data_IF_479586729789
#
_entry.id   IF_479586729789
#
_cell.length_a   1.000
_cell.length_b   1.000
_cell.length_c   1.000
_cell.angle_alpha   90.00
_cell.angle_beta   90.00
_cell.angle_gamma   90.00
#
_symmetry.space_group_name_H-M   'P 1'
#
loop_
_entity.id
_entity.type
_entity.pdbx_description
1 polymer ?
#
# COMPACT_ATOMS: atom_id res chain seq x y z
N UNK A 1 -11.38 4.80 49.13
CA UNK A 1 -12.03 4.55 47.77
C UNK A 1 -12.65 3.31 47.14
N UNK A 2 -14.00 3.15 46.95
CA UNK A 2 -14.83 1.80 47.14
C UNK A 2 -14.82 1.53 44.97
N UNK A 3 -14.23 0.81 44.70
CA UNK A 3 -13.96 0.67 43.45
C UNK A 3 -15.12 0.11 42.25
N UNK A 4 -16.66 0.13 43.40
CA UNK A 4 -18.07 0.43 42.82
C UNK A 4 -18.40 1.92 42.39
N UNK A 5 -18.09 2.81 42.67
CA UNK A 5 -17.51 4.30 42.22
C UNK A 5 -17.42 4.59 40.99
N UNK A 6 -16.38 3.58 40.15
CA UNK A 6 -15.22 4.10 39.44
C UNK A 6 -15.55 2.88 38.18
N UNK A 7 -15.68 1.66 38.45
CA UNK A 7 -16.19 0.82 37.68
C UNK A 7 -17.68 0.48 37.43
N UNK A 8 -17.45 0.23 35.72
CA UNK A 8 -18.59 -0.05 34.95
C UNK A 8 -19.27 -1.77 34.68
N UNK A 9 -20.56 -2.14 34.93
CA UNK A 9 -20.07 -3.81 34.87
C UNK A 9 -20.04 -4.01 33.60
N UNK A 10 -20.86 -3.15 32.56
CA UNK A 10 -20.87 -3.14 30.89
C UNK A 10 -20.34 -1.46 30.40
N UNK A 11 -19.52 -2.18 29.02
CA UNK A 11 -19.18 -0.36 28.38
C UNK A 11 -20.41 0.19 28.01
N UNK A 12 -21.36 0.32 27.72
CA UNK A 12 -22.45 1.10 27.15
C UNK A 12 -22.44 1.70 28.99
N UNK A 13 -22.41 1.16 30.40
CA UNK A 13 -22.82 1.97 31.41
C UNK A 13 -21.44 2.56 31.79
N UNK A 14 -19.90 1.72 31.13
CA UNK A 14 -18.96 3.22 31.58
C UNK A 14 -19.00 4.06 30.82
N UNK A 15 -19.24 3.96 29.70
CA UNK A 15 -19.48 4.99 28.16
C UNK A 15 -20.21 5.61 28.88
N UNK A 16 -21.65 5.47 29.18
CA UNK A 16 -22.72 6.32 29.60
C UNK A 16 -22.67 7.43 30.94
N UNK A 17 -21.41 7.47 31.81
CA UNK A 17 -21.15 7.35 33.11
C UNK A 17 -20.07 8.47 32.58
N UNK A 18 -19.07 8.36 31.64
CA UNK A 18 -17.93 9.49 31.84
C UNK A 18 -18.27 10.35 30.24
N UNK A 19 -18.76 9.92 29.45
CA UNK A 19 -18.64 10.28 28.22
C UNK A 19 -20.71 10.83 28.09
N UNK A 20 -20.72 11.83 26.98
CA UNK A 20 -22.03 12.20 26.59
C UNK A 20 -22.14 12.92 25.25
N UNK A 21 -23.03 12.34 24.40
CA UNK A 21 -23.06 13.22 22.92
C UNK A 21 -22.37 12.52 22.32
N UNK A 22 -21.56 13.03 21.43
CA UNK A 22 -20.55 12.29 20.45
C UNK A 22 -19.68 11.48 20.95
N UNK A 23 -18.95 12.13 22.17
CA UNK A 23 -18.37 11.16 22.80
C UNK A 23 -18.23 9.45 23.38
N UNK A 24 -19.91 9.51 23.39
CA UNK A 24 -20.52 8.49 24.04
C UNK A 24 -20.79 7.37 22.81
N UNK A 25 -21.06 8.15 21.70
CA UNK A 25 -21.55 7.17 20.16
C UNK A 25 -20.07 6.79 19.95
N UNK A 26 -18.54 7.69 20.18
CA UNK A 26 -17.20 7.21 20.15
C UNK A 26 -16.92 5.75 20.60
N UNK A 27 -17.50 5.91 22.40
CA UNK A 27 -17.05 5.39 23.20
C UNK A 27 -17.78 3.75 23.23
N UNK A 28 -18.98 3.54 22.48
CA UNK A 28 -19.67 2.79 21.89
C UNK A 28 -19.47 2.32 20.94
N UNK A 29 -18.82 2.68 19.82
CA UNK A 29 -18.19 2.38 18.80
C UNK A 29 -19.21 2.73 17.44
N UNK A 30 -20.16 3.52 17.88
CA UNK A 30 -21.45 3.41 16.85
C UNK A 30 -21.43 4.77 15.84
N UNK A 31 -19.66 5.20 16.07
CA UNK A 31 -19.63 5.99 15.32
C UNK A 31 -19.63 5.75 13.35
N UNK A 32 -20.63 6.74 12.44
CA UNK A 32 -20.56 6.45 10.89
C UNK A 32 -19.29 6.69 10.75
N UNK A 33 -18.81 5.50 10.05
CA UNK A 33 -17.49 6.17 8.85
C UNK A 33 -17.67 7.41 7.84
N UNK A 34 -17.62 8.35 8.55
CA UNK A 34 -18.28 10.19 7.79
C UNK A 34 -16.72 10.35 7.29
N UNK A 35 -16.70 11.20 6.34
CA UNK A 35 -15.53 11.52 5.35
C UNK A 35 -14.52 12.47 6.21
N UNK A 36 -15.16 13.19 7.60
CA UNK A 36 -14.39 14.43 7.92
C UNK A 36 -13.99 13.83 9.29
N UNK A 37 -13.39 13.00 9.84
CA UNK A 37 -13.48 12.31 11.14
C UNK A 37 -12.47 11.81 11.56
N UNK A 38 -11.46 12.51 12.33
CA UNK A 38 -10.09 12.29 12.72
C UNK A 38 -9.99 10.66 14.15
N UNK A 39 -10.89 10.46 13.69
CA UNK A 39 -11.39 8.67 14.57
C UNK A 39 -11.29 7.49 13.10
N UNK A 40 -10.74 7.68 12.19
CA UNK A 40 -10.55 6.71 11.16
C UNK A 40 -10.28 5.13 11.89
N UNK A 41 -10.88 4.39 11.74
CA UNK A 41 -10.04 3.19 11.67
C UNK A 41 -8.65 2.85 10.77
N UNK A 42 -7.71 2.97 11.44
CA UNK A 42 -6.58 3.28 10.70
C UNK A 42 -5.95 1.64 10.47
N UNK A 43 -5.32 1.67 8.68
CA UNK A 43 -4.83 0.71 8.66
C UNK A 43 -3.05 0.11 8.73
N UNK A 44 -3.15 -0.90 9.89
CA UNK A 44 -1.22 -0.90 9.66
C UNK A 44 -0.60 -2.06 9.46
N UNK A 45 0.28 -2.92 8.96
CA UNK A 45 1.10 -3.93 8.69
C UNK A 45 0.76 -5.05 9.22
N UNK A 46 -0.14 -6.19 9.34
CA UNK A 46 0.58 -7.42 9.86
C UNK A 46 1.05 -8.03 9.80
N UNK A 47 2.44 -7.09 9.95
CA UNK A 47 3.80 -8.18 10.22
C UNK A 47 3.68 -8.97 11.39
N UNK A 48 3.03 -9.44 12.88
CA UNK A 48 2.91 -10.49 13.66
C UNK A 48 1.77 -11.86 13.28
N UNK A 49 1.02 -11.30 12.37
CA UNK A 49 0.24 -12.53 11.67
C UNK A 49 1.37 -13.23 10.43
N UNK A 50 0.13 -13.14 8.87
CA UNK A 50 0.48 -13.52 7.88
C UNK A 50 1.79 -12.81 7.16
N UNK A 51 2.14 -11.53 7.69
CA UNK A 51 3.06 -10.24 6.79
C UNK A 51 2.52 -10.53 5.15
N UNK A 52 1.46 -9.99 4.99
CA UNK A 52 0.42 -10.08 3.37
C UNK A 52 -0.42 -9.40 3.71
N UNK A 53 -0.81 -8.58 4.42
CA UNK A 53 -2.02 -7.92 4.10
C UNK A 53 -1.81 -6.53 5.39
N UNK A 54 -2.43 -4.98 5.42
CA UNK A 54 -3.29 -4.44 6.77
C UNK A 54 -4.51 -5.15 7.48
N UNK A 55 -4.08 -4.52 8.48
CA UNK A 55 -5.77 -5.25 9.52
C UNK A 55 -6.11 -3.54 10.21
N UNK A 56 -7.02 -3.61 10.41
CA UNK A 56 -8.22 -2.30 11.08
C UNK A 56 -8.77 -2.96 11.89
N UNK A 57 -8.37 -3.65 12.52
CA UNK A 57 -9.23 -4.72 13.97
C UNK A 57 -8.84 -3.81 15.16
N UNK A 58 -8.28 -2.90 15.45
CA UNK A 58 -8.00 -1.89 16.44
C UNK A 58 -6.68 -2.77 17.54
N UNK A 59 -6.31 -3.53 16.97
CA UNK A 59 -5.21 -4.42 17.95
C UNK A 59 -3.83 -4.34 17.08
N UNK A 60 -3.98 -2.69 16.66
CA UNK A 60 -2.27 -2.72 16.79
C UNK A 60 -1.13 -2.51 17.87
N UNK A 61 -0.12 -3.10 17.73
CA UNK A 61 1.04 -3.16 18.77
C UNK A 61 1.45 -1.92 19.12
N UNK A 62 1.39 -1.79 19.99
CA UNK A 62 1.91 -0.26 21.05
C UNK A 62 3.10 0.50 20.28
N UNK A 63 4.30 -0.14 19.48
CA UNK A 63 4.97 0.65 19.18
C UNK A 63 4.45 1.34 17.39
N UNK A 64 3.85 0.48 16.78
CA UNK A 64 2.93 0.93 15.81
C UNK A 64 2.09 2.46 16.39
N UNK A 65 1.43 2.30 17.52
CA UNK A 65 0.61 3.35 17.94
C UNK A 65 1.49 4.71 18.00
N UNK A 66 2.62 3.94 19.02
CA UNK A 66 3.69 5.33 19.69
C UNK A 66 4.05 5.97 18.50
N UNK A 67 4.09 4.95 17.18
CA UNK A 67 4.80 5.96 16.36
C UNK A 67 3.94 6.10 14.71
N UNK A 68 2.97 6.50 15.01
CA UNK A 68 1.67 6.32 14.22
C UNK A 68 1.79 6.68 12.96
N UNK A 69 2.38 8.14 13.01
CA UNK A 69 3.01 8.57 11.38
C UNK A 69 3.39 7.69 10.35
N UNK A 70 4.13 6.95 11.07
CA UNK A 70 5.09 5.99 10.39
C UNK A 70 4.58 4.49 10.15
N UNK A 71 3.48 3.91 10.95
CA UNK A 71 2.68 2.66 10.63
C UNK A 71 1.39 2.38 10.41
N UNK A 72 0.45 3.66 10.41
CA UNK A 72 -1.00 3.88 10.06
C UNK A 72 -1.40 4.77 8.70
N UNK A 73 -1.62 3.97 8.57
CA UNK A 73 -2.75 4.64 7.09
C UNK A 73 -4.16 5.10 7.51
N UNK A 74 -4.29 5.78 6.31
CA UNK A 74 -5.85 6.64 6.37
C UNK A 74 -6.93 5.16 5.67
N UNK A 75 -6.06 4.65 4.44
CA UNK A 75 -6.73 3.37 3.73
C UNK A 75 -5.86 2.45 3.91
N UNK A 76 -6.76 1.01 3.56
CA UNK A 76 -5.99 -0.55 3.00
C UNK A 76 -5.05 -0.19 2.01
N UNK A 77 -5.09 0.90 1.05
CA UNK A 77 -4.62 1.22 -0.08
C UNK A 77 -3.57 1.69 0.02
N UNK A 78 -3.42 2.67 0.88
CA UNK A 78 -1.90 3.47 1.33
C UNK A 78 -1.27 2.41 2.08
N UNK A 79 -1.89 1.34 3.10
CA UNK A 79 -1.22 0.83 4.00
C UNK A 79 -0.48 -0.17 2.72
N UNK A 80 -1.05 -1.06 2.09
CA UNK A 80 -0.52 -2.21 1.02
C UNK A 80 0.48 -1.11 0.03
N UNK A 81 0.67 0.09 -0.04
CA UNK A 81 1.38 0.55 -1.36
C UNK A 81 2.72 0.94 -0.18
N UNK A 82 2.47 0.84 0.98
CA UNK A 82 3.53 1.37 1.85
C UNK A 82 4.43 0.06 2.35
N UNK A 83 3.80 -0.51 2.74
CA UNK A 83 4.28 -2.16 2.95
C UNK A 83 4.97 -2.87 2.40
N UNK A 84 3.54 -3.12 1.34
CA UNK A 84 3.55 -4.62 0.79
C UNK A 84 3.62 -4.16 -0.97
N UNK A 85 3.70 -3.37 -1.36
CA UNK A 85 3.69 -2.52 -2.74
C UNK A 85 4.06 -4.30 -3.42
N UNK A 86 5.35 -4.64 -3.08
CA UNK A 86 5.90 -6.05 -3.91
C UNK A 86 4.56 -7.37 -3.93
N UNK A 87 3.35 -7.30 -3.10
CA UNK A 87 2.26 -7.83 -3.42
C UNK A 87 0.99 -7.29 -3.35
N UNK A 88 0.77 -5.89 -3.88
CA UNK A 88 -0.33 -5.33 -3.65
C UNK A 88 -1.12 -5.80 -3.71
N UNK A 89 -1.91 -6.38 -5.05
CA UNK A 89 -3.05 -6.87 -5.31
C UNK A 89 -3.54 -7.87 -4.50
N UNK A 90 -2.66 -8.76 -3.83
CA UNK A 90 -2.76 -9.65 -2.94
C UNK A 90 -2.90 -9.53 -1.56
N UNK A 91 -2.59 -8.20 -0.91
CA UNK A 91 -2.28 -7.57 0.25
C UNK A 91 -3.99 -6.37 0.08
N UNK A 92 -4.39 -5.98 -0.76
CA UNK A 92 -5.66 -4.48 -1.50
C UNK A 92 -6.93 -5.61 -1.76
N UNK A 93 -6.46 -6.85 -2.10
CA UNK A 93 -7.99 -7.74 -2.83
C UNK A 93 -8.30 -7.15 -4.14
N UNK A 94 -7.48 -6.03 -4.44
CA UNK A 94 -7.90 -5.72 -5.82
C UNK A 94 -7.49 -6.67 -6.83
N UNK A 95 -8.04 -6.39 -7.88
CA UNK A 95 -7.79 -7.24 -9.15
C UNK A 95 -6.78 -6.47 -10.01
N UNK A 96 -5.62 -6.50 -10.33
CA UNK A 96 -4.78 -6.04 -12.03
C UNK A 96 -5.98 -5.30 -13.02
N UNK A 97 -5.65 -4.55 -13.42
CA UNK A 97 -6.21 -3.67 -14.09
C UNK A 97 -5.10 -3.17 -15.66
N UNK A 98 -4.96 -4.28 -16.52
CA UNK A 98 -3.90 -4.10 -17.47
C UNK A 98 -4.14 -3.15 -18.60
N UNK A 99 -3.78 -2.17 -18.50
CA UNK A 99 -3.63 -1.24 -19.65
C UNK A 99 -2.85 -2.30 -21.11
N UNK A 100 -3.40 -1.77 -22.09
CA UNK A 100 -2.98 -2.07 -23.27
C UNK A 100 -1.61 -1.19 -23.56
N UNK A 101 -0.11 -1.80 -23.60
CA UNK A 101 0.75 -0.79 -23.94
C UNK A 101 1.86 -0.47 -22.70
N UNK A 102 0.99 -0.68 -21.88
CA UNK A 102 2.71 -0.90 -20.50
C UNK A 102 3.76 -1.47 -20.24
N UNK A 103 4.43 -0.83 -19.94
CA UNK A 103 6.12 -1.25 -20.29
C UNK A 103 6.34 -2.16 -19.28
N UNK A 104 7.20 -3.02 -19.25
CA UNK A 104 7.46 -3.86 -18.21
C UNK A 104 9.12 -4.55 -18.51
N UNK A 105 10.05 -4.76 -17.73
CA UNK A 105 11.57 -4.84 -17.61
C UNK A 105 11.76 -6.35 -18.53
N UNK A 106 12.61 -6.17 -19.20
CA UNK A 106 12.84 -7.65 -20.21
C UNK A 106 14.02 -8.11 -19.44
N UNK A 107 13.60 -9.36 -18.80
CA UNK A 107 14.80 -10.20 -17.84
C UNK A 107 14.70 -11.16 -18.68
N UNK A 108 14.73 -11.57 -20.06
CA UNK A 108 14.97 -12.88 -20.87
C UNK A 108 16.36 -13.00 -20.98
N UNK A 109 17.87 -11.94 -20.39
CA UNK A 109 18.97 -12.42 -19.99
C UNK A 109 19.69 -12.69 -21.15
N UNK A 110 19.17 -12.01 -22.14
CA UNK A 110 19.69 -11.87 -23.82
C UNK A 110 21.14 -10.69 -23.77
N UNK A 111 21.10 -10.07 -22.77
CA UNK A 111 22.25 -8.97 -22.65
C UNK A 111 21.66 -7.44 -22.81
N UNK A 112 20.22 -7.80 -23.27
CA UNK A 112 19.71 -6.17 -23.85
C UNK A 112 19.01 -5.93 -22.32
N UNK A 113 19.48 -4.43 -21.97
CA UNK A 113 18.68 -3.47 -20.70
C UNK A 113 17.54 -2.97 -21.74
N UNK A 114 16.10 -3.48 -21.60
CA UNK A 114 15.24 -2.65 -22.44
C UNK A 114 13.90 -3.19 -21.71
N UNK A 115 12.98 -2.48 -21.94
CA UNK A 115 11.19 -3.03 -21.25
C UNK A 115 10.74 -2.70 -22.70
N UNK A 116 9.13 -3.58 -22.68
CA UNK A 116 8.65 -4.59 -23.54
C UNK A 116 7.32 -4.04 -23.58
N UNK A 117 6.39 -3.60 -24.51
CA UNK A 117 5.22 -3.54 -24.42
C UNK A 117 4.04 -4.19 -25.13
N UNK A 118 4.72 -5.80 -25.48
CA UNK A 118 3.97 -6.76 -26.44
C UNK A 118 2.80 -7.70 -25.70
N UNK A 119 2.30 -7.26 -25.06
CA UNK A 119 0.98 -7.71 -24.17
C UNK A 119 1.24 -9.13 -23.84
N UNK A 120 3.00 -9.66 -23.26
CA UNK A 120 3.10 -11.13 -22.83
C UNK A 120 3.89 -10.97 -21.68
N UNK A 121 3.13 -9.92 -20.58
CA UNK A 121 3.57 -10.07 -19.53
C UNK A 121 3.50 -11.04 -18.03
N UNK A 122 4.55 -11.11 -17.77
CA UNK A 122 4.75 -12.40 -17.05
C UNK A 122 3.52 -12.07 -15.90
N UNK A 123 3.28 -13.55 -15.49
CA UNK A 123 1.71 -13.48 -14.12
C UNK A 123 2.58 -13.15 -13.07
N UNK A 124 3.60 -12.85 -12.54
CA UNK A 124 4.64 -12.33 -11.43
C UNK A 124 4.51 -10.92 -11.24
N UNK A 125 4.76 -10.45 -12.50
CA UNK A 125 4.59 -9.16 -12.98
C UNK A 125 3.44 -8.27 -12.58
N UNK A 126 2.54 -8.95 -12.90
CA UNK A 126 0.73 -8.36 -13.55
C UNK A 126 0.43 -9.03 -12.07
N UNK A 127 1.36 -9.45 -11.08
CA UNK A 127 0.66 -9.47 -9.54
C UNK A 127 1.40 -8.48 -8.82
N UNK A 128 1.93 -7.64 -9.91
CA UNK A 128 3.10 -6.74 -9.04
C UNK A 128 3.08 -5.56 -9.39
N UNK A 129 2.07 -5.04 -10.53
CA UNK A 129 2.49 -4.04 -11.27
C UNK A 129 2.82 -2.82 -11.05
N UNK A 130 2.34 -2.17 -10.03
CA UNK A 130 2.99 -0.90 -9.18
C UNK A 130 4.67 -1.16 -9.07
N UNK A 131 5.40 -2.30 -8.89
CA UNK A 131 6.57 -2.35 -8.87
C UNK A 131 7.13 -2.67 -10.45
N UNK A 132 6.56 -3.56 -11.69
CA UNK A 132 6.95 -4.03 -12.43
C UNK A 132 6.42 -3.33 -13.72
N UNK A 133 5.34 -2.23 -13.86
CA UNK A 133 4.84 -1.75 -15.05
C UNK A 133 5.10 -0.12 -14.95
N UNK A 134 4.83 0.32 -16.01
CA UNK A 134 5.02 1.78 -16.23
C UNK A 134 4.77 1.82 -17.71
N UNK A 135 3.42 3.43 -17.43
CA UNK A 135 2.91 3.92 -18.47
C UNK A 135 3.67 4.46 -19.54
N UNK A 136 5.36 4.54 -19.50
CA UNK A 136 6.21 4.84 -20.95
C UNK A 136 7.51 4.32 -20.50
N UNK A 137 7.69 3.83 -21.48
CA UNK A 137 9.17 3.70 -21.64
C UNK A 137 10.11 4.12 -21.01
N UNK A 138 10.81 5.49 -20.80
CA UNK A 138 11.12 6.08 -19.79
C UNK A 138 11.00 5.48 -18.27
N UNK A 139 10.24 5.31 -17.82
CA UNK A 139 9.71 5.32 -16.63
C UNK A 139 10.76 4.20 -16.19
N UNK A 140 9.31 2.50 -17.42
CA UNK A 140 10.20 1.79 -16.42
C UNK A 140 12.01 1.42 -17.09
N UNK A 141 12.23 1.83 -18.25
CA UNK A 141 14.08 2.21 -17.92
C UNK A 141 14.37 2.94 -16.83
N UNK A 142 14.40 4.18 -16.33
CA UNK A 142 14.62 4.59 -15.22
C UNK A 142 14.35 4.03 -13.92
N UNK A 143 13.57 2.79 -13.82
CA UNK A 143 13.38 2.06 -12.68
C UNK A 143 14.15 1.05 -12.45
N UNK A 144 14.15 0.00 -13.44
CA UNK A 144 14.68 -1.29 -13.60
C UNK A 144 15.96 -0.77 -14.21
N UNK A 145 16.28 0.10 -15.39
CA UNK A 145 17.52 0.23 -15.77
C UNK A 145 18.43 0.90 -15.90
N UNK A 146 18.03 2.38 -14.65
CA UNK A 146 18.57 3.42 -14.72
C UNK A 146 20.09 3.48 -14.80
N UNK A 147 21.34 2.53 -14.50
CA UNK A 147 22.73 2.14 -14.99
C UNK A 147 22.93 1.73 -16.36
N UNK A 148 22.01 2.10 -17.31
CA UNK A 148 22.17 1.40 -18.57
C UNK A 148 20.88 1.93 -19.58
N UNK A 149 20.79 3.34 -18.71
CA UNK A 149 19.63 3.99 -19.57
C UNK A 149 19.70 4.33 -21.03
N UNK A 150 20.79 4.60 -21.65
CA UNK A 150 20.94 5.09 -22.87
C UNK A 150 20.63 3.60 -23.60
N UNK A 151 21.10 2.23 -23.43
CA UNK A 151 20.56 1.07 -23.70
C UNK A 151 19.00 0.79 -24.01
N UNK A 152 18.46 1.36 -23.14
CA UNK A 152 16.87 1.12 -22.63
C UNK A 152 16.01 1.57 -23.41
N UNK A 153 16.52 2.91 -23.67
CA UNK A 153 15.35 3.59 -24.46
C UNK A 153 16.04 3.92 -25.95
N UNK A 154 16.84 3.01 -26.15
CA UNK A 154 17.35 2.81 -27.52
C UNK A 154 18.15 4.31 -28.46
N UNK A 155 18.29 4.53 -27.85
CA UNK A 155 19.02 6.28 -27.54
C UNK A 155 20.94 5.72 -27.55
N UNK A 156 21.23 4.90 -27.75
CA UNK A 156 22.89 4.59 -28.01
C UNK A 156 22.89 5.45 -29.57
N UNK A 157 23.69 6.80 -29.56
CA UNK A 157 23.94 7.55 -30.90
C UNK A 157 23.85 6.94 -31.89
N UNK A 158 23.26 7.10 -32.40
CA UNK A 158 23.56 6.58 -34.11
C UNK A 158 25.54 7.26 -34.24
N UNK A 159 25.94 6.87 -34.07
CA UNK A 159 27.48 6.96 -34.28
C UNK A 159 27.71 7.01 -36.28
N UNK A 160 27.33 8.78 -36.30
CA UNK A 160 27.28 9.47 -37.58
C UNK A 160 28.45 8.72 -38.53
N UNK A 161 28.25 7.45 -39.15
CA UNK A 161 28.90 6.96 -40.38
C UNK A 161 29.65 8.74 -40.71
N UNK A 162 30.73 8.39 -40.39
CA UNK A 162 31.90 9.82 -41.38
C UNK A 162 32.83 8.94 -42.49
N UNK A 163 32.39 8.48 -43.54
CA UNK A 163 33.33 8.75 -44.54
C UNK A 163 34.06 7.36 -44.68
#
# INVERSE_FOLDING_TARGET
>A
VNPTEWLSSTMEACCKKYFVGYLYDACMGRYPPDHDDCNVMLFYPDWDGSNKNCLDDGKEPYYMLSNHQYFLSNSLEECCEKFYDWDFYECSGTTPVLTNGDYYPDWSGGGTSTCLADGKIPDYMISNQNWYLSTTLEKCCDKHFYWNINECLGTTAVGTDKW
#
